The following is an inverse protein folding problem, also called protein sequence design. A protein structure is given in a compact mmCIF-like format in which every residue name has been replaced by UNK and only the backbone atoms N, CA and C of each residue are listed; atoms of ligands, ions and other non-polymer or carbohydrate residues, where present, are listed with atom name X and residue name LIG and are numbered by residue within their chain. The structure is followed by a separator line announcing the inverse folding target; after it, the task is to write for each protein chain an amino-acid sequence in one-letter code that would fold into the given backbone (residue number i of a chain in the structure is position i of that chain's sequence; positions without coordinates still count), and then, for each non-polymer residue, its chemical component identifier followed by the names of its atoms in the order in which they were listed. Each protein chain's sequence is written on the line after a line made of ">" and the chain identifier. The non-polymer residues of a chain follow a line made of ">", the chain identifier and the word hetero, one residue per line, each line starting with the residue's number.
data_IF_063170947924
#
_entry.id   IF_063170947924
#
_cell.length_a   1.000
_cell.length_b   1.000
_cell.length_c   1.000
_cell.angle_alpha   90.00
_cell.angle_beta   90.00
_cell.angle_gamma   90.00
#
_symmetry.space_group_name_H-M   'P 1'
#
loop_
_entity.id
_entity.type
_entity.pdbx_description
1 polymer ?
#
# COMPACT_ATOMS: atom_id res chain seq x y z
N UNK A 1 21.39 7.94 3.88
CA UNK A 1 19.93 8.15 3.63
C UNK A 1 19.85 8.91 4.46
N UNK A 2 18.61 10.08 4.37
CA UNK A 2 18.00 10.44 5.80
C UNK A 2 16.68 9.04 6.16
N UNK A 3 16.73 8.97 7.78
CA UNK A 3 16.07 8.21 8.09
C UNK A 3 14.74 9.42 8.35
N UNK A 4 13.54 8.69 8.00
CA UNK A 4 12.12 9.09 8.30
C UNK A 4 11.97 9.28 9.39
N UNK A 5 10.84 10.18 9.96
CA UNK A 5 10.12 10.94 11.37
C UNK A 5 9.04 10.05 11.33
N UNK A 6 9.27 9.26 12.71
CA UNK A 6 7.72 8.34 12.45
C UNK A 6 6.77 9.70 13.82
N UNK A 7 5.36 9.52 13.55
CA UNK A 7 4.61 10.06 14.02
C UNK A 7 3.56 9.06 14.29
N UNK A 8 2.22 9.79 15.13
CA UNK A 8 1.09 9.01 14.82
C UNK A 8 -0.43 10.19 14.63
N UNK A 9 -1.20 9.30 14.22
CA UNK A 9 -2.40 10.00 14.31
C UNK A 9 -3.41 9.24 14.96
N UNK A 10 -4.71 9.61 15.73
CA UNK A 10 -6.12 9.20 16.28
C UNK A 10 -6.76 8.40 15.59
N UNK A 11 -7.01 7.70 15.04
CA UNK A 11 -8.37 7.30 13.98
C UNK A 11 -9.55 6.84 15.12
N UNK A 12 -10.64 8.14 14.90
CA UNK A 12 -12.05 7.06 15.96
C UNK A 12 -12.56 5.78 15.44
N UNK A 13 -13.01 5.52 16.05
CA UNK A 13 -13.67 3.80 15.60
C UNK A 13 -14.41 3.61 16.66
N UNK A 14 -15.74 2.31 16.63
CA UNK A 14 -16.19 2.03 17.86
C UNK A 14 -15.80 1.69 19.12
N UNK A 15 -14.42 1.43 19.28
CA UNK A 15 -13.44 1.13 20.47
C UNK A 15 -12.94 1.93 20.92
N UNK A 16 -13.12 3.34 20.94
CA UNK A 16 -12.72 4.21 21.42
C UNK A 16 -11.25 5.05 20.92
N UNK A 17 -11.33 4.47 19.64
CA UNK A 17 -10.08 4.65 18.41
C UNK A 17 -8.94 3.75 18.84
N UNK A 18 -8.22 3.86 17.65
CA UNK A 18 -6.68 3.23 17.79
C UNK A 18 -6.06 4.59 16.73
N UNK A 19 -4.67 4.24 17.40
CA UNK A 19 -3.44 4.92 16.61
C UNK A 19 -2.92 4.40 15.59
N UNK A 20 -2.29 5.00 14.41
CA UNK A 20 -2.84 4.63 13.38
C UNK A 20 -0.80 5.18 13.33
N UNK A 21 0.16 4.51 12.90
CA UNK A 21 1.92 5.06 12.67
C UNK A 21 2.03 5.82 11.13
N UNK A 22 2.76 6.51 11.24
CA UNK A 22 3.18 7.11 9.95
C UNK A 22 4.48 7.64 9.51
N UNK A 23 5.24 7.50 8.69
CA UNK A 23 6.83 7.71 8.17
C UNK A 23 6.60 9.00 7.74
N UNK A 24 7.24 9.67 8.05
CA UNK A 24 7.90 10.84 6.77
C UNK A 24 8.90 11.25 6.62
N UNK A 25 9.05 11.62 5.09
CA UNK A 25 10.61 12.51 4.82
C UNK A 25 10.27 13.66 3.98
N UNK A 26 11.08 14.36 4.29
CA UNK A 26 10.80 16.15 3.54
C UNK A 26 10.79 16.88 4.71
N UNK A 27 10.05 17.90 4.07
CA UNK A 27 9.90 19.41 5.06
C UNK A 27 8.52 19.18 5.83
N UNK A 28 8.54 19.34 6.72
CA UNK A 28 7.04 19.00 7.54
C UNK A 28 5.78 19.49 7.25
N UNK A 29 6.43 20.73 6.57
CA UNK A 29 5.40 21.52 6.78
C UNK A 29 5.48 22.26 5.17
N UNK A 30 5.55 21.39 4.29
CA UNK A 30 5.84 21.55 2.63
C UNK A 30 4.24 20.97 2.92
N UNK A 31 3.58 22.17 1.22
CA UNK A 31 2.10 22.22 1.07
C UNK A 31 1.74 21.02 0.11
N UNK A 32 2.76 20.58 -0.51
CA UNK A 32 2.33 19.26 -1.34
C UNK A 32 2.98 18.14 -0.57
N UNK A 33 2.34 17.17 -0.56
CA UNK A 33 2.32 15.69 0.42
C UNK A 33 1.70 15.13 -0.74
N UNK A 34 2.92 14.18 -1.13
CA UNK A 34 2.89 12.33 -1.37
C UNK A 34 2.40 11.45 -0.31
N UNK A 35 0.97 10.66 -0.31
CA UNK A 35 0.96 9.80 0.57
C UNK A 35 0.63 8.44 0.18
N UNK A 36 1.94 7.77 0.21
CA UNK A 36 2.26 6.47 0.12
C UNK A 36 1.50 5.04 0.86
N UNK A 37 0.60 4.44 0.51
CA UNK A 37 -0.62 3.36 1.20
C UNK A 37 0.10 1.95 0.63
N UNK A 38 1.07 0.58 1.72
CA UNK A 38 1.23 -0.14 1.38
C UNK A 38 0.16 -1.07 0.78
N UNK A 39 0.85 -2.07 0.45
CA UNK A 39 0.44 -3.60 0.24
C UNK A 39 -0.38 -4.01 1.72
N UNK A 40 -1.27 -5.56 1.34
CA UNK A 40 -2.31 -6.15 2.72
C UNK A 40 -1.56 -6.32 3.61
N UNK A 41 -0.26 -7.26 3.58
CA UNK A 41 0.72 -7.48 4.79
C UNK A 41 1.97 -6.63 5.03
N UNK A 42 2.30 -5.38 4.24
CA UNK A 42 3.19 -4.38 4.20
C UNK A 42 3.12 -3.98 5.01
N UNK A 43 4.26 -2.79 5.31
CA UNK A 43 4.15 -1.16 6.00
C UNK A 43 4.76 -0.17 5.41
N UNK A 44 4.54 1.07 5.82
CA UNK A 44 4.92 2.38 5.24
C UNK A 44 6.47 2.79 4.92
N UNK A 45 7.22 1.85 5.71
CA UNK A 45 8.92 1.45 5.52
C UNK A 45 8.93 0.87 3.73
N UNK A 46 7.92 -0.14 3.17
CA UNK A 46 8.53 -0.57 2.15
C UNK A 46 8.63 0.78 0.66
N UNK A 47 8.10 1.97 1.05
CA UNK A 47 8.32 3.80 -0.07
C UNK A 47 9.58 4.04 0.29
N UNK A 48 10.73 3.72 1.34
CA UNK A 48 11.72 4.43 1.55
C UNK A 48 13.30 4.58 0.40
N UNK A 49 12.56 4.27 -0.38
CA UNK A 49 13.55 3.98 -1.64
C UNK A 49 12.50 5.27 -2.37
N UNK A 50 11.39 5.05 -2.48
CA UNK A 50 10.69 6.06 -3.28
C UNK A 50 10.97 7.52 -2.72
N UNK A 51 10.40 7.27 -1.66
CA UNK A 51 9.87 8.27 -0.71
C UNK A 51 11.08 9.94 -0.89
N UNK A 52 12.37 9.08 -0.55
CA UNK A 52 14.38 9.41 -0.34
C UNK A 52 14.35 10.33 -1.95
N UNK A 53 13.89 9.34 -3.35
CA UNK A 53 14.32 9.55 -4.33
C UNK A 53 13.00 11.53 -4.72
N UNK A 54 11.80 10.91 -4.36
CA UNK A 54 10.85 12.18 -4.77
C UNK A 54 11.20 13.11 -3.87
N UNK A 55 11.93 13.07 -2.53
CA UNK A 55 12.16 14.50 -2.05
C UNK A 55 13.28 14.98 -2.29
N UNK A 56 14.31 13.96 -2.58
CA UNK A 56 15.66 14.76 -3.45
C UNK A 56 15.19 15.25 -5.00
N UNK A 57 14.40 14.39 -5.71
CA UNK A 57 13.90 15.68 -6.97
C UNK A 57 13.27 16.72 -6.93
N UNK A 58 12.89 17.06 -5.79
CA UNK A 58 11.45 18.02 -5.29
C UNK A 58 11.90 19.27 -4.52
N UNK A 59 13.14 18.71 -3.81
CA UNK A 59 13.63 19.65 -2.92
C UNK A 59 12.70 19.85 -1.41
N UNK A 60 12.73 21.30 -1.28
CA UNK A 60 11.89 21.69 0.26
C UNK A 60 10.80 21.37 -0.18
N UNK A 61 9.97 21.46 -1.36
CA UNK A 61 8.64 21.70 -1.28
C UNK A 61 7.83 20.38 -1.16
N UNK A 62 8.53 19.56 -1.15
CA UNK A 62 8.18 17.96 -1.15
C UNK A 62 7.91 17.18 0.43
N UNK A 63 6.50 16.99 0.47
CA UNK A 63 6.97 16.14 1.85
C UNK A 63 5.94 14.91 1.86
N UNK A 64 6.77 13.17 1.65
CA UNK A 64 6.19 11.67 1.74
C UNK A 64 5.71 11.24 3.17
N UNK A 65 4.15 10.79 2.91
CA UNK A 65 3.94 10.16 4.05
C UNK A 65 3.45 8.62 3.73
N UNK A 66 4.00 8.28 4.21
CA UNK A 66 3.58 6.05 4.56
C UNK A 66 2.94 6.06 5.80
N UNK A 67 2.44 6.08 5.68
CA UNK A 67 1.08 4.74 6.90
C UNK A 67 1.52 3.72 6.88
N UNK A 68 1.80 3.39 8.54
CA UNK A 68 1.51 2.20 8.60
C UNK A 68 -0.75 1.90 8.57
N UNK A 69 -0.97 0.97 7.69
CA UNK A 69 -2.36 1.06 8.10
C UNK A 69 -2.38 -0.04 9.19
N UNK A 70 -3.79 0.33 10.06
CA UNK A 70 -3.72 -0.49 10.87
C UNK A 70 -3.79 -1.85 11.05
N UNK A 71 -3.74 -2.87 11.57
CA UNK A 71 -2.47 -3.91 12.18
C UNK A 71 -1.82 -3.93 11.92
N UNK A 72 -0.93 -3.27 10.81
CA UNK A 72 0.34 -3.49 10.60
C UNK A 72 1.56 -2.78 11.25
N UNK A 73 2.98 -2.71 11.16
CA UNK A 73 3.56 -1.93 11.49
C UNK A 73 3.65 -1.23 12.58
N UNK A 74 3.75 0.02 12.85
CA UNK A 74 3.80 0.26 14.05
C UNK A 74 2.63 0.94 14.98
N UNK A 75 1.77 0.71 13.95
CA UNK A 75 0.44 0.57 14.18
C UNK A 75 -0.81 -0.13 15.20
N UNK A 76 -1.44 0.16 15.97
CA UNK A 76 -2.67 -0.35 16.83
C UNK A 76 -3.15 -1.80 16.00
N UNK A 77 -3.33 -2.93 16.75
CA UNK A 77 -3.98 -3.60 16.11
C UNK A 77 -6.02 -3.39 16.43
N UNK A 78 -6.66 -3.62 15.64
CA UNK A 78 -8.33 -3.60 16.03
C UNK A 78 -8.60 -4.11 17.00
N UNK A 79 -9.61 -4.32 17.74
CA UNK A 79 -10.04 -4.74 18.58
C UNK A 79 -11.61 -5.85 17.97
N UNK A 80 -11.95 -5.48 17.23
CA UNK A 80 -12.63 -5.94 16.26
C UNK A 80 -12.05 -6.49 14.80
N UNK A 81 -11.42 -8.08 14.65
CA UNK A 81 -10.74 -8.12 13.73
C UNK A 81 -11.69 -8.21 11.95
N UNK A 82 -13.43 -7.97 12.49
CA UNK A 82 -13.83 -7.85 11.56
C UNK A 82 -13.69 -6.22 10.76
N UNK A 83 -13.50 -5.71 11.03
CA UNK A 83 -13.25 -4.27 11.14
C UNK A 83 -11.96 -3.84 9.99
N UNK A 84 -11.61 -5.00 9.74
CA UNK A 84 -10.45 -4.87 8.82
C UNK A 84 -10.40 -4.55 7.19
N UNK A 85 -10.80 -4.35 7.08
CA UNK A 85 -11.47 -3.67 6.13
C UNK A 85 -11.70 -2.27 5.10
N UNK A 86 -11.63 -2.42 3.68
CA UNK A 86 -11.17 -1.33 2.77
C UNK A 86 -11.95 0.22 3.62
N UNK A 87 -13.67 0.00 4.27
CA UNK A 87 -14.15 1.54 4.29
C UNK A 87 -13.57 2.15 5.87
N UNK A 88 -13.05 0.92 6.16
CA UNK A 88 -12.13 1.60 7.99
C UNK A 88 -10.86 2.23 7.42
N UNK A 89 -10.28 1.39 6.71
CA UNK A 89 -8.61 2.11 6.18
C UNK A 89 -9.30 3.41 5.38
N UNK A 90 -10.06 3.75 4.49
CA UNK A 90 -10.21 4.74 3.90
C UNK A 90 -10.83 5.84 4.76
N UNK A 91 -11.73 5.17 5.97
CA UNK A 91 -11.74 6.48 7.51
C UNK A 91 -10.46 6.89 7.85
N UNK A 92 -9.31 5.88 8.22
CA UNK A 92 -8.28 6.24 8.53
C UNK A 92 -7.41 7.35 7.72
N UNK A 93 -7.08 7.16 6.46
CA UNK A 93 -6.57 7.64 5.59
C UNK A 93 -7.43 9.18 5.99
N UNK A 94 -8.78 9.70 5.48
CA UNK A 94 -9.15 10.57 5.64
C UNK A 94 -9.03 11.01 7.07
N UNK A 95 -8.60 10.93 7.66
CA UNK A 95 -8.55 11.25 8.81
C UNK A 95 -6.95 11.69 9.41
N UNK A 96 -6.08 10.99 8.77
CA UNK A 96 -4.67 11.56 8.76
C UNK A 96 -4.38 12.45 7.93
N UNK A 97 -5.37 12.33 6.44
CA UNK A 97 -5.25 13.59 5.16
C UNK A 97 -5.89 15.08 6.21
N UNK A 98 -6.32 14.74 7.08
CA UNK A 98 -7.17 16.32 7.44
C UNK A 98 -6.12 16.62 8.67
N UNK A 99 -5.21 15.67 9.61
CA UNK A 99 -3.93 16.28 10.01
C UNK A 99 -3.34 16.53 9.55
N UNK A 100 -2.70 16.16 8.06
CA UNK A 100 -1.66 16.55 7.38
C UNK A 100 -1.82 18.46 6.96
N UNK A 101 -2.99 18.78 6.86
CA UNK A 101 -3.20 19.74 6.06
C UNK A 101 -2.51 20.24 4.91
N UNK A 102 -2.35 19.26 4.13
CA UNK A 102 -1.42 19.88 2.41
C UNK A 102 -2.74 20.51 2.07
N UNK A 103 -1.81 21.75 1.15
CA UNK A 103 -2.88 22.29 0.40
C UNK A 103 -3.08 21.58 -0.86
N UNK A 104 -1.73 20.59 -1.27
CA UNK A 104 -1.94 19.53 -2.68
C UNK A 104 -1.39 18.40 -2.15
N UNK A 105 -2.27 17.33 -2.73
CA UNK A 105 -2.20 15.72 -2.06
C UNK A 105 -1.87 14.80 -3.46
N UNK A 106 -1.01 14.57 -3.44
CA UNK A 106 -1.19 13.34 -4.92
C UNK A 106 -0.97 11.61 -3.96
N UNK A 107 -1.63 10.94 -4.41
CA UNK A 107 -1.46 9.62 -3.97
C UNK A 107 -0.85 8.23 -4.71
N UNK A 108 -0.11 7.51 -3.82
CA UNK A 108 0.70 6.04 -4.30
C UNK A 108 -0.12 4.83 -3.92
N UNK A 109 -0.81 4.38 -3.91
CA UNK A 109 -1.42 2.91 -3.63
C UNK A 109 -0.94 1.47 -4.32
N UNK A 110 0.10 1.01 -3.64
CA UNK A 110 0.26 -0.79 -3.86
C UNK A 110 -0.26 -1.83 -3.63
N UNK A 111 -1.31 -2.35 -4.47
CA UNK A 111 -2.50 -3.09 -4.10
C UNK A 111 -3.31 -3.12 -3.41
N UNK A 112 -3.61 -3.35 -2.10
CA UNK A 112 -4.46 -2.54 -1.06
C UNK A 112 -4.64 -1.35 -0.83
N UNK A 113 -3.59 -0.95 -0.75
CA UNK A 113 -3.16 0.66 -0.84
C UNK A 113 -4.01 1.43 -2.42
N UNK A 114 -3.68 1.02 -3.20
CA UNK A 114 -4.58 1.14 -4.43
C UNK A 114 -6.23 1.20 -4.28
N UNK A 115 -6.59 0.27 -3.67
CA UNK A 115 -8.26 -0.01 -3.05
C UNK A 115 -8.46 1.29 -2.23
N UNK A 116 -8.00 1.14 -1.12
CA UNK A 116 -8.13 2.70 -0.28
C UNK A 116 -7.88 3.84 -0.54
N UNK A 117 -6.69 3.98 -1.95
CA UNK A 117 -6.97 5.07 -2.55
C UNK A 117 -8.12 5.35 -3.31
N UNK A 118 -8.64 4.50 -4.53
CA UNK A 118 -9.77 4.92 -4.91
C UNK A 118 -10.81 5.08 -4.34
N UNK A 119 -10.79 4.48 -2.97
CA UNK A 119 -12.66 4.86 -1.93
C UNK A 119 -12.27 6.48 -1.60
N UNK A 120 -11.07 6.62 -1.42
CA UNK A 120 -10.53 8.05 -0.75
C UNK A 120 -10.67 9.09 -1.75
N UNK A 121 -10.41 9.27 -2.97
CA UNK A 121 -10.18 9.78 -4.25
C UNK A 121 -11.83 10.10 -4.57
N UNK A 122 -12.84 9.07 -4.45
CA UNK A 122 -14.05 8.94 -4.54
C UNK A 122 -14.90 9.60 -3.51
N UNK A 123 -14.28 10.01 -2.87
CA UNK A 123 -15.17 10.34 -1.23
C UNK A 123 -14.86 11.92 -1.54
N UNK A 124 -13.16 12.03 -1.55
CA UNK A 124 -13.18 13.75 -1.32
C UNK A 124 -13.00 14.39 -3.06
N UNK A 125 -13.76 13.64 -3.73
CA UNK A 125 -13.96 14.37 -5.34
C UNK A 125 -13.60 14.73 -6.45
N UNK A 126 -13.84 15.23 -7.03
CA UNK A 126 -12.61 16.24 -8.06
C UNK A 126 -11.64 17.48 -7.40
N UNK A 127 -10.49 17.27 -7.40
CA UNK A 127 -9.71 18.22 -6.55
C UNK A 127 -9.11 17.84 -5.07
N UNK A 128 -9.45 16.74 -4.57
CA UNK A 128 -9.37 16.39 -3.49
C UNK A 128 -7.79 15.50 -3.51
N UNK A 129 -7.39 14.90 -4.37
CA UNK A 129 -6.30 14.05 -4.92
C UNK A 129 -5.95 14.51 -5.95
N UNK A 130 -4.81 15.24 -5.96
CA UNK A 130 -4.34 15.72 -7.32
C UNK A 130 -3.99 14.59 -8.69
N UNK A 131 -2.95 13.76 -8.29
CA UNK A 131 -2.20 12.61 -9.04
C UNK A 131 -2.64 11.62 -8.26
N UNK A 132 -2.99 9.95 -9.06
CA UNK A 132 -3.48 9.14 -8.20
C UNK A 132 -1.99 7.80 -8.82
N UNK A 133 -1.24 7.08 -8.51
CA UNK A 133 -1.13 6.11 -8.77
C UNK A 133 -1.65 4.84 -8.30
N UNK A 134 -1.80 3.97 -9.28
CA UNK A 134 -2.29 2.75 -8.58
C UNK A 134 -1.25 1.82 -9.00
N UNK A 135 -0.62 0.93 -8.17
CA UNK A 135 0.62 0.26 -8.36
C UNK A 135 -0.38 -1.27 -8.34
N UNK A 136 -0.36 -2.09 -9.42
CA UNK A 136 -0.47 -3.67 -9.53
C UNK A 136 -1.90 -3.55 -9.33
N UNK A 137 -3.24 -2.64 -8.91
CA UNK A 137 -4.36 -2.71 -8.96
C UNK A 137 -5.37 -2.23 -9.55
N UNK A 138 -6.48 -3.06 -9.34
CA UNK A 138 -7.54 -2.28 -10.19
C UNK A 138 -9.60 -2.60 -9.53
N UNK A 139 -9.85 -2.67 -10.11
CA UNK A 139 -11.78 -2.45 -9.74
C UNK A 139 -11.99 -4.50 -9.51
N UNK A 140 -11.29 -5.01 -10.26
CA UNK A 140 -11.21 -6.05 -10.70
C UNK A 140 -10.53 -7.21 -10.05
N UNK A 141 -10.33 -7.76 -9.35
CA UNK A 141 -9.03 -8.60 -8.44
C UNK A 141 -9.24 -10.25 -8.79
N UNK A 142 -8.09 -10.94 -9.13
CA UNK A 142 -8.65 -12.45 -9.89
C UNK A 142 -8.96 -13.28 -8.54
N UNK A 143 -9.72 -13.95 -8.46
CA UNK A 143 -10.25 -14.87 -7.50
C UNK A 143 -9.02 -16.26 -7.25
N UNK A 144 -8.27 -16.41 -8.01
CA UNK A 144 -7.06 -17.52 -7.86
C UNK A 144 -6.36 -16.33 -7.09
N UNK A 145 -6.16 -15.30 -7.76
CA UNK A 145 -4.56 -14.59 -6.46
C UNK A 145 -5.42 -14.30 -4.99
N UNK A 146 -7.11 -14.15 -4.88
CA UNK A 146 -7.47 -13.96 -3.35
C UNK A 146 -6.86 -15.22 -2.60
N UNK A 147 -7.70 -16.44 -3.52
CA UNK A 147 -7.00 -18.06 -2.73
C UNK A 147 -5.87 -18.12 -2.87
N UNK A 148 -4.78 -17.80 -3.59
CA UNK A 148 -3.58 -17.74 -3.16
C UNK A 148 -3.07 -16.99 -2.22
N UNK A 149 -3.25 -15.71 -1.48
CA UNK A 149 -3.13 -14.55 -0.72
C UNK A 149 -4.25 -15.61 0.79
N UNK A 150 -5.11 -16.10 0.44
CA UNK A 150 -5.68 -16.82 2.04
C UNK A 150 -5.14 -17.65 2.15
N UNK A 151 -4.17 -18.64 1.78
CA UNK A 151 -3.71 -19.67 1.96
C UNK A 151 -2.52 -18.99 2.90
N UNK A 152 -1.44 -18.08 2.74
CA UNK A 152 -0.13 -17.51 3.67
C UNK A 152 -0.78 -16.72 4.58
N UNK A 153 -2.28 -16.04 4.82
CA UNK A 153 -2.22 -14.71 5.18
C UNK A 153 -3.20 -15.13 6.72
N UNK A 154 -2.23 -14.65 7.95
CA UNK A 154 -2.34 -15.05 9.34
C UNK A 154 -1.89 -16.36 9.45
N UNK A 155 -0.93 -16.61 8.85
CA UNK A 155 -0.16 -17.81 9.02
C UNK A 155 1.43 -17.07 9.53
N UNK A 156 1.25 -16.85 10.73
CA UNK A 156 3.04 -16.70 11.13
C UNK A 156 3.82 -17.48 11.95
N UNK A 157 5.31 -17.33 11.96
CA UNK A 157 5.94 -18.39 12.17
C UNK A 157 6.80 -17.29 13.32
N UNK A 158 7.65 -18.05 13.81
CA UNK A 158 8.98 -16.84 14.80
C UNK A 158 10.13 -17.21 13.95
N UNK A 159 10.80 -16.41 13.95
CA UNK A 159 12.25 -16.84 13.14
C UNK A 159 13.38 -16.11 13.99
N UNK A 160 14.64 -16.99 13.85
CA UNK A 160 15.37 -16.94 14.85
C UNK A 160 16.78 -15.59 14.36
N UNK A 161 16.51 -15.45 12.96
CA UNK A 161 17.21 -14.48 12.34
C UNK A 161 16.16 -13.21 11.11
N UNK A 162 16.98 -12.36 11.06
CA UNK A 162 16.45 -11.02 9.74
C UNK A 162 16.60 -12.64 8.39
N UNK A 163 17.44 -13.00 8.44
CA UNK A 163 17.92 -13.44 7.66
C UNK A 163 16.75 -14.81 7.23
N UNK A 164 16.19 -15.65 8.05
CA UNK A 164 15.40 -16.27 7.78
C UNK A 164 14.13 -16.04 7.87
N UNK A 165 13.75 -14.81 7.97
CA UNK A 165 12.48 -13.91 7.96
C UNK A 165 12.38 -13.92 6.36
N UNK A 166 13.65 -13.12 6.16
CA UNK A 166 13.65 -12.88 4.76
C UNK A 166 13.64 -14.09 3.74
N UNK A 167 14.48 -14.70 3.91
CA UNK A 167 13.98 -16.04 2.98
C UNK A 167 12.48 -16.98 2.88
N UNK A 168 11.90 -16.83 4.38
CA UNK A 168 9.92 -17.29 4.11
C UNK A 168 9.69 -16.44 3.49
N UNK A 169 9.68 -15.14 3.86
CA UNK A 169 8.80 -14.19 2.99
C UNK A 169 9.40 -13.99 1.63
N UNK A 170 10.55 -14.31 0.95
CA UNK A 170 10.56 -14.48 -0.23
C UNK A 170 9.79 -15.54 -1.06
N UNK A 171 9.79 -16.66 -0.19
CA UNK A 171 8.67 -17.88 -1.09
C UNK A 171 7.75 -17.49 -1.71
N UNK A 172 6.98 -16.64 -0.93
CA UNK A 172 5.70 -15.77 -0.97
C UNK A 172 5.58 -14.76 -1.81
N UNK A 173 6.73 -14.37 -1.93
CA UNK A 173 6.54 -12.51 -2.63
C UNK A 173 7.71 -12.79 -3.83
N UNK A 174 8.84 -14.04 -4.53
CA UNK A 174 9.30 -14.35 -5.05
C UNK A 174 8.77 -13.28 -7.05
N UNK A 175 7.23 -13.37 -6.74
CA UNK A 175 7.07 -12.70 -7.95
C UNK A 175 7.37 -11.00 -8.03
N UNK A 176 7.71 -10.25 -6.91
CA UNK A 176 7.65 -8.91 -7.11
C UNK A 176 8.86 -8.41 -7.64
N UNK A 177 9.86 -9.69 -8.81
CA UNK A 177 10.58 -9.23 -9.28
C UNK A 177 12.04 -9.31 -8.65
N UNK A 178 12.82 -8.97 -9.38
CA UNK A 178 14.13 -9.42 -9.44
C UNK A 178 14.99 -8.13 -8.21
N UNK A 179 15.07 -8.75 -7.09
CA UNK A 179 16.19 -7.86 -6.08
C UNK A 179 17.38 -8.42 -6.02
N UNK A 180 18.68 -7.70 -5.43
CA UNK A 180 19.83 -8.21 -4.74
C UNK A 180 19.24 -8.70 -3.69
N UNK A 181 20.00 -9.82 -3.07
CA UNK A 181 20.18 -9.97 -1.64
C UNK A 181 19.67 -8.95 -0.55
N UNK A 182 20.61 -7.67 -0.77
CA UNK A 182 20.41 -6.54 0.34
C UNK A 182 19.41 -6.03 0.22
N UNK A 183 18.63 -5.46 -1.38
CA UNK A 183 17.66 -5.18 -1.43
C UNK A 183 16.53 -5.59 -0.98
N UNK A 184 16.53 -7.03 -0.87
CA UNK A 184 15.36 -8.27 -0.37
C UNK A 184 15.30 -7.78 1.33
N UNK A 185 16.56 -8.04 1.52
CA UNK A 185 16.73 -8.03 3.48
C UNK A 185 16.67 -6.63 3.84
N UNK A 186 16.76 -5.62 3.15
CA UNK A 186 16.39 -4.37 3.30
C UNK A 186 14.66 -4.05 3.65
N UNK A 187 13.70 -4.90 2.66
CA UNK A 187 12.66 -4.95 2.60
C UNK A 187 11.86 -5.62 3.13
N UNK A 188 12.71 -6.90 3.92
CA UNK A 188 12.12 -7.54 4.76
C UNK A 188 12.62 -7.31 6.06
N UNK A 189 13.44 -6.27 6.52
CA UNK A 189 13.87 -5.64 7.86
C UNK A 189 12.73 -4.94 8.67
N UNK A 190 11.41 -4.76 7.94
CA UNK A 190 10.60 -3.87 8.92
C UNK A 190 9.39 -4.76 9.07
N UNK A 191 9.25 -5.62 8.45
CA UNK A 191 8.45 -7.12 7.87
C UNK A 191 8.25 -7.72 9.22
N UNK A 192 8.99 -7.55 10.59
CA UNK A 192 9.65 -8.69 11.47
C UNK A 192 9.46 -7.67 13.06
N UNK A 193 9.19 -7.97 13.56
CA UNK A 193 9.57 -7.19 14.76
C UNK A 193 10.09 -8.46 15.88
N UNK A 194 10.23 -8.03 16.87
CA UNK A 194 11.02 -9.02 18.25
C UNK A 194 9.76 -9.40 19.02
N UNK A 195 9.44 -10.78 19.52
CA UNK A 195 8.47 -11.16 20.06
C UNK A 195 8.86 -10.44 21.22
N UNK A 196 7.26 -10.36 22.29
CA UNK A 196 6.87 -9.42 23.53
C UNK A 196 7.64 -10.71 24.78
N UNK A 197 8.15 -11.41 24.63
CA UNK A 197 8.20 -12.54 25.61
C UNK A 197 9.34 -12.90 26.31
N UNK A 198 10.29 -11.90 25.48
CA UNK A 198 12.14 -11.66 25.82
C UNK A 198 12.54 -13.04 25.34
N UNK A 199 12.05 -13.51 24.45
CA UNK A 199 12.97 -14.41 23.92
C UNK A 199 13.67 -13.73 22.96
N UNK A 200 15.28 -14.62 22.06
CA UNK A 200 15.80 -13.95 21.10
C UNK A 200 14.99 -14.16 19.70
N UNK A 201 13.93 -14.37 19.39
CA UNK A 201 13.49 -14.45 18.29
C UNK A 201 12.58 -12.95 17.08
N UNK A 202 12.15 -13.40 16.46
CA UNK A 202 11.07 -12.71 15.35
C UNK A 202 10.36 -13.21 14.99
N UNK A 203 9.03 -11.70 14.61
CA UNK A 203 7.39 -12.37 14.41
C UNK A 203 7.76 -11.63 13.56
N UNK A 204 6.55 -11.43 12.53
CA UNK A 204 5.68 -10.96 11.73
C UNK A 204 5.17 -9.77 11.86
N UNK A 205 5.05 -8.45 11.16
CA UNK A 205 4.79 -7.42 11.99
C UNK A 205 3.68 -6.93 11.46
N UNK A 206 2.35 -7.55 11.68
CA UNK A 206 1.42 -7.58 11.02
C UNK A 206 0.49 -8.35 12.22
N UNK A 207 -0.97 -8.04 12.21
CA UNK A 207 -2.11 -8.71 12.93
C UNK A 207 -2.37 -9.90 12.11
N UNK A 208 -2.24 -10.86 12.64
CA UNK A 208 -2.89 -12.35 12.02
C UNK A 208 -4.14 -12.58 11.64
N UNK A 209 -5.14 -11.61 12.86
CA UNK A 209 -6.26 -11.56 12.67
C UNK A 209 -6.88 -10.83 11.33
N UNK A 210 -6.03 -10.29 10.59
CA UNK A 210 -6.37 -9.68 8.82
C UNK A 210 -6.70 -10.82 8.05
N UNK A 211 -6.46 -12.10 8.73
CA UNK A 211 -6.82 -13.44 8.00
C UNK A 211 -8.78 -13.97 8.38
N UNK A 212 -8.98 -13.29 9.44
CA UNK A 212 -10.41 -13.51 9.80
C UNK A 212 -11.26 -12.96 8.45
N UNK A 213 -11.31 -11.52 8.09
CA UNK A 213 -12.33 -11.16 7.17
C UNK A 213 -11.96 -11.45 6.21
N UNK A 214 -10.75 -11.89 5.34
CA UNK A 214 -10.31 -12.41 4.62
C UNK A 214 -10.70 -13.68 3.79
N UNK A 215 -10.81 -14.92 5.15
CA UNK A 215 -11.47 -16.32 4.64
C UNK A 215 -12.84 -15.93 4.77
N UNK A 216 -14.04 -14.95 4.63
CA UNK A 216 -15.09 -15.02 4.71
C UNK A 216 -15.48 -14.27 3.65
N UNK A 217 -14.73 -14.07 2.77
CA UNK A 217 -14.90 -13.61 1.34
C UNK A 217 -15.58 -15.01 0.45
N UNK A 218 -16.27 -14.81 -0.14
CA UNK A 218 -17.33 -15.63 -1.06
C UNK A 218 -16.86 -15.26 -2.77
N UNK A 219 -16.69 -16.36 -3.90
CA UNK A 219 -17.67 -15.54 -4.97
C UNK A 219 -18.17 -14.26 -5.16
N UNK A 220 -19.29 -14.40 -4.71
CA UNK A 220 -20.20 -13.54 -4.60
C UNK A 220 -20.25 -11.89 -3.99
N UNK A 221 -19.84 -12.26 -2.70
CA UNK A 221 -19.17 -10.81 -2.01
C UNK A 221 -17.82 -10.34 -2.72
N UNK A 222 -17.09 -11.15 -3.30
CA UNK A 222 -16.22 -10.68 -4.44
C UNK A 222 -16.52 -10.06 -5.71
N UNK A 223 -17.47 -10.55 -6.41
CA UNK A 223 -18.27 -9.97 -7.24
C UNK A 223 -18.83 -8.67 -7.54
N UNK A 224 -19.63 -8.95 -6.31
CA UNK A 224 -20.46 -7.52 -5.49
C UNK A 224 -19.63 -6.53 -5.26
N UNK A 225 -18.14 -6.56 -4.68
CA UNK A 225 -17.14 -5.58 -4.37
C UNK A 225 -16.48 -5.23 -5.45
N UNK A 226 -16.08 -6.36 -6.71
CA UNK A 226 -15.81 -5.41 -7.86
C UNK A 226 -16.89 -4.40 -8.51
N UNK A 227 -18.01 -4.91 -8.41
CA UNK A 227 -19.12 -4.05 -9.33
C UNK A 227 -19.40 -2.64 -8.44
N UNK A 228 -18.76 -2.53 -6.67
CA UNK A 228 -18.47 -1.55 -6.31
C UNK A 228 -17.20 -0.48 -6.41
N UNK A 229 -16.08 -1.22 -6.89
CA UNK A 229 -15.06 -0.67 -7.06
C UNK A 229 -14.79 0.10 -8.30
N UNK A 230 -15.64 -0.78 -9.44
CA UNK A 230 -15.69 0.03 -11.04
C UNK A 230 -16.59 1.23 -10.99
N UNK A 231 -17.59 1.21 -9.66
CA UNK A 231 -18.35 2.63 -9.77
C UNK A 231 -17.56 3.71 -9.36
N UNK A 232 -16.54 2.94 -8.24
CA UNK A 232 -15.68 4.11 -7.23
C UNK A 232 -14.85 4.64 -8.95
N UNK A 233 -13.92 4.10 -9.73
CA UNK A 233 -12.95 3.89 -10.41
C UNK A 233 -13.52 4.50 -11.58
N UNK A 234 -14.74 4.73 -11.70
CA UNK A 234 -15.28 4.98 -13.47
C UNK A 234 -15.90 7.05 -12.69
N UNK A 235 -16.10 6.95 -11.20
CA UNK A 235 -16.00 8.24 -10.94
C UNK A 235 -14.61 9.07 -10.68
N UNK A 236 -13.56 8.57 -10.63
CA UNK A 236 -12.68 9.45 -10.56
C UNK A 236 -11.84 10.25 -12.20
N UNK A 237 -11.26 11.27 -11.44
CA UNK A 237 -11.49 12.62 -12.48
C UNK A 237 -10.11 13.14 -12.98
N UNK A 238 -9.29 12.68 -11.74
CA UNK A 238 -8.06 12.91 -11.58
C UNK A 238 -7.20 12.11 -12.72
N UNK A 239 -5.66 12.84 -13.38
CA UNK A 239 -4.81 12.13 -13.83
C UNK A 239 -4.04 10.87 -12.72
N UNK A 240 -4.32 9.56 -14.04
CA UNK A 240 -4.08 8.32 -12.82
C UNK A 240 -2.98 7.66 -13.80
N UNK A 241 -1.94 7.32 -13.12
CA UNK A 241 -0.96 5.98 -13.50
C UNK A 241 -1.41 4.70 -13.05
N UNK A 242 -1.04 3.92 -14.32
CA UNK A 242 -1.48 2.33 -13.50
C UNK A 242 -0.35 2.02 -13.79
N UNK A 243 0.57 1.53 -12.58
CA UNK A 243 1.73 0.29 -12.77
C UNK A 243 1.24 -0.85 -13.07
N UNK A 244 1.84 -1.95 -13.90
CA UNK A 244 1.62 -3.06 -13.57
C UNK A 244 3.07 -4.16 -13.96
N UNK A 245 2.93 -4.93 -13.07
CA UNK A 245 3.67 -6.36 -13.33
C UNK A 245 3.17 -6.83 -14.38
N UNK A 246 4.45 -7.27 -15.46
CA UNK A 246 4.11 -7.75 -16.71
C UNK A 246 3.30 -9.17 -16.51
N UNK A 247 3.58 -10.03 -15.80
CA UNK A 247 3.64 -11.06 -14.90
C UNK A 247 2.77 -11.00 -13.79
N UNK A 248 1.88 -10.03 -13.50
CA UNK A 248 1.31 -10.02 -12.16
C UNK A 248 -0.26 -10.96 -12.70
N UNK A 249 -0.49 -11.74 -11.75
CA UNK A 249 -1.80 -12.40 -11.46
C UNK A 249 -2.80 -11.76 -10.48
N UNK A 250 -3.00 -10.98 -10.13
CA UNK A 250 -3.67 -10.36 -9.68
C UNK A 250 -4.35 -9.29 -9.94
N UNK A 251 -3.89 -8.26 -10.85
CA UNK A 251 -4.74 -7.62 -11.88
C UNK A 251 -4.03 -8.16 -13.56
N UNK A 252 -5.61 -8.56 -13.67
CA UNK A 252 -5.20 -9.16 -15.11
C UNK A 252 -5.02 -7.95 -16.52
N UNK A 253 -4.44 -8.45 -17.22
CA UNK A 253 -4.48 -7.69 -18.70
C UNK A 253 -6.03 -7.07 -19.05
N UNK A 254 -6.63 -7.68 -19.37
CA UNK A 254 -8.19 -7.07 -19.75
C UNK A 254 -8.38 -6.06 -18.37
N UNK A 255 -8.26 -6.56 -17.87
CA UNK A 255 -9.00 -5.29 -16.43
C UNK A 255 -7.86 -4.34 -16.72
N UNK A 256 -6.66 -4.22 -16.82
CA UNK A 256 -5.68 -3.34 -16.58
C UNK A 256 -5.74 -2.03 -18.62
N UNK A 257 -6.39 -2.60 -19.42
CA UNK A 257 -6.76 -2.61 -20.69
C UNK A 257 -7.96 -1.68 -20.50
N UNK A 258 -9.27 -2.10 -19.86
CA UNK A 258 -10.46 -1.39 -19.31
C UNK A 258 -10.23 -0.26 -18.50
N UNK A 259 -9.18 -0.04 -17.73
CA UNK A 259 -8.73 0.71 -16.62
C UNK A 259 -8.29 1.91 -17.59
N UNK A 260 -7.56 2.01 -19.08
CA UNK A 260 -7.00 2.79 -19.85
C UNK A 260 -8.47 3.22 -20.70
N UNK A 261 -9.36 3.29 -20.79
CA UNK A 261 -10.34 3.43 -21.12
C UNK A 261 -12.00 4.27 -20.74
N UNK A 262 -12.05 3.85 -19.13
CA UNK A 262 -13.18 3.70 -18.22
C UNK A 262 -12.53 4.81 -17.26
N UNK A 263 -13.51 5.68 -16.41
CA UNK A 263 -13.17 6.50 -15.40
C UNK A 263 -11.83 7.60 -15.92
N UNK A 264 -10.87 7.87 -15.02
CA UNK A 264 -9.65 8.40 -15.20
C UNK A 264 -9.13 8.51 -16.49
N UNK A 265 -9.55 7.32 -17.14
CA UNK A 265 -8.57 6.42 -18.50
C UNK A 265 -7.05 6.19 -18.05
N UNK A 266 -6.43 5.58 -17.06
CA UNK A 266 -5.67 5.33 -16.89
C UNK A 266 -4.58 5.58 -17.46
N UNK A 267 -3.18 6.15 -17.64
CA UNK A 267 -1.94 6.10 -17.92
C UNK A 267 -1.35 4.29 -17.59
N UNK A 268 -1.27 3.32 -18.34
CA UNK A 268 -0.78 2.16 -18.16
C UNK A 268 1.37 1.89 -18.55
N UNK A 269 1.52 1.60 -17.43
CA UNK A 269 3.11 1.19 -17.82
C UNK A 269 3.01 -0.23 -17.56
N UNK A 270 3.94 -1.12 -17.67
CA UNK A 270 4.03 -2.90 -17.44
C UNK A 270 5.80 -2.82 -17.35
N UNK A 271 5.91 -3.26 -16.46
CA UNK A 271 7.39 -3.66 -16.24
C UNK A 271 7.47 -5.59 -15.97
N UNK A 272 8.30 -5.99 -17.10
CA UNK A 272 8.95 -6.89 -17.85
C UNK A 272 9.35 -7.74 -16.28
N UNK A 273 9.36 -9.06 -15.97
CA UNK A 273 9.65 -9.70 -15.16
C UNK A 273 8.88 -9.61 -13.74
N UNK A 274 7.95 -8.84 -13.30
CA UNK A 274 7.62 -8.73 -12.33
C UNK A 274 6.27 -8.48 -12.30
N UNK A 275 5.97 -9.62 -11.07
CA UNK A 275 4.00 -10.24 -10.80
C UNK A 275 3.75 -8.76 -10.14
N UNK A 276 3.11 -9.63 -9.03
CA UNK A 276 2.40 -8.39 -7.79
C UNK A 276 3.09 -8.67 -7.00
N UNK A 277 3.39 -7.63 -6.42
CA UNK A 277 3.48 -5.98 -7.63
C UNK A 277 5.24 -5.68 -7.70
N UNK A 278 5.32 -4.71 -8.41
CA UNK A 278 6.16 -3.98 -8.47
C UNK A 278 6.41 -2.85 -7.29
N UNK A 279 8.23 -3.04 -6.54
CA UNK A 279 8.10 -2.54 -4.93
C UNK A 279 8.63 -1.61 -5.03
N UNK A 280 8.48 -0.34 -6.13
CA UNK A 280 9.17 0.80 -6.46
C UNK A 280 10.27 0.99 -5.37
N UNK A 281 11.43 0.17 -6.07
CA UNK A 281 12.34 0.31 -5.57
C UNK A 281 13.74 -0.31 -6.49
N UNK A 282 13.03 -0.45 -8.10
CA UNK A 282 13.80 -0.46 -8.97
C UNK A 282 13.90 0.75 -9.93
N UNK A 283 14.92 1.49 -10.27
CA UNK A 283 15.55 3.26 -10.94
C UNK A 283 14.30 3.18 -11.79
N UNK A 284 13.69 2.72 -12.99
CA UNK A 284 12.60 2.36 -13.98
C UNK A 284 11.49 2.89 -13.04
N UNK A 285 11.06 1.93 -12.07
CA UNK A 285 9.84 1.81 -11.23
C UNK A 285 9.98 3.56 -10.19
N UNK A 286 10.81 3.64 -9.94
CA UNK A 286 11.36 4.57 -9.00
C UNK A 286 10.81 6.25 -10.16
N UNK A 287 11.24 6.09 -11.47
CA UNK A 287 11.34 7.22 -12.42
C UNK A 287 10.31 7.04 -13.05
N UNK A 288 9.38 6.28 -13.10
CA UNK A 288 8.11 6.50 -13.68
C UNK A 288 7.24 7.04 -12.49
N UNK A 289 7.13 6.84 -11.47
CA UNK A 289 6.47 7.48 -10.41
C UNK A 289 6.61 9.02 -10.20
N UNK A 290 7.99 9.05 -10.01
CA UNK A 290 8.86 10.84 -10.06
C UNK A 290 8.12 11.25 -11.01
N UNK A 291 7.96 11.03 -11.97
CA UNK A 291 7.75 11.92 -13.71
C UNK A 291 6.85 12.72 -13.43
N UNK A 292 5.62 10.76 -13.31
CA UNK A 292 4.35 11.22 -12.92
C UNK A 292 4.13 12.71 -12.17
N UNK A 293 4.39 12.73 -10.77
CA UNK A 293 3.89 13.09 -9.52
C UNK A 293 4.65 14.17 -9.81
N UNK A 294 5.71 14.78 -10.48
CA UNK A 294 7.04 15.51 -10.18
C UNK A 294 7.23 16.36 -11.54
N UNK A 295 6.65 15.95 -13.01
CA UNK A 295 6.54 16.27 -14.12
C UNK A 295 5.81 17.23 -14.49
#
# INVERSE_FOLDING_TARGET
>A
MTEPTRHFVHCPDASNGHRMAYWSWGQPDAAHVVLCVHGLTRQGRDFDVLAQALCARAGDGLRVVCPDVVGRGDSDWLADPMAYQVPTYAADMLTLIGELRATSLDWVGTSMGGLIGMAVCAHLGAGGVRRLVLNDVGPTIEWLALQRIGQYLGRGGEFETLQQAADALWAIASSFGPHSPAQWLALSRHMVKPVADGRDALRLHYDPALALPFRQVTPEAAQQGEALMWQLYDSLAQPTLLLRGADSDLLSVPTAEAMTQRGPRARLLQFAGVGHAPTLIADDQVQAVADFLLG
#
